data_IF_245189608342
#
_entry.id   IF_245189608342
#
_cell.length_a   1.000
_cell.length_b   1.000
_cell.length_c   1.000
_cell.angle_alpha   90.00
_cell.angle_beta   90.00
_cell.angle_gamma   90.00
#
_symmetry.space_group_name_H-M   'P 1'
#
loop_
_entity.id
_entity.type
_entity.pdbx_description
1 polymer ?
#
# COMPACT_ATOMS: atom_id res chain seq x y z
N UNK A 1 -26.64 6.53 16.16
CA UNK A 1 -24.93 6.28 15.23
C UNK A 1 -24.03 5.73 16.28
N UNK A 2 -23.62 4.70 16.39
CA UNK A 2 -22.65 4.65 17.36
C UNK A 2 -21.45 5.36 17.20
N UNK A 3 -20.98 5.78 18.19
CA UNK A 3 -19.87 7.00 18.31
C UNK A 3 -18.43 5.37 18.57
N UNK A 4 -18.17 4.85 17.23
CA UNK A 4 -17.16 3.92 17.34
C UNK A 4 -16.13 5.18 17.50
N UNK A 5 -15.41 4.94 17.97
CA UNK A 5 -14.02 6.15 18.65
C UNK A 5 -13.20 5.58 17.07
N UNK A 6 -12.32 6.75 16.52
CA UNK A 6 -11.37 6.42 15.06
C UNK A 6 -10.65 5.51 15.74
N UNK A 7 -10.17 5.38 16.77
CA UNK A 7 -9.20 4.66 17.25
C UNK A 7 -9.56 2.92 17.63
N UNK A 8 -10.95 3.09 17.87
CA UNK A 8 -11.24 1.11 17.48
C UNK A 8 -11.43 1.07 16.30
N UNK A 9 -11.81 1.73 15.40
CA UNK A 9 -11.64 1.35 13.99
C UNK A 9 -10.40 1.12 13.39
N UNK A 10 -9.68 1.71 13.69
CA UNK A 10 -8.40 2.06 13.26
C UNK A 10 -7.49 0.07 13.74
N UNK A 11 -7.66 -0.12 15.37
CA UNK A 11 -7.07 -0.98 15.82
C UNK A 11 -8.08 -2.11 14.80
N UNK A 12 -8.90 -2.60 14.78
CA UNK A 12 -9.87 -3.71 13.87
C UNK A 12 -9.34 -3.21 12.77
N UNK A 13 -9.35 -2.42 11.96
CA UNK A 13 -8.77 -2.65 10.83
C UNK A 13 -7.34 -2.83 10.32
N UNK A 14 -6.55 -3.09 11.36
CA UNK A 14 -5.31 -3.67 11.57
C UNK A 14 -4.49 -4.89 11.72
N UNK A 15 -6.18 -5.99 12.15
CA UNK A 15 -5.98 -6.94 12.45
C UNK A 15 -5.29 -7.27 10.95
N UNK A 16 -4.36 -8.43 10.88
CA UNK A 16 -3.94 -9.28 10.17
C UNK A 16 -4.84 -10.28 9.60
N UNK A 17 -5.15 -9.90 8.26
CA UNK A 17 -6.05 -11.23 7.27
C UNK A 17 -7.56 -10.55 7.48
N UNK A 18 -7.71 -9.06 8.50
CA UNK A 18 -9.21 -8.71 8.81
C UNK A 18 -9.23 -7.50 7.37
N UNK A 19 -10.21 -7.40 6.77
CA UNK A 19 -10.58 -6.31 6.50
C UNK A 19 -11.94 -5.84 7.48
N UNK A 20 -12.24 -4.30 7.37
CA UNK A 20 -13.05 -3.59 7.94
C UNK A 20 -14.28 -3.18 7.02
N UNK A 21 -15.53 -3.26 7.19
CA UNK A 21 -16.52 -2.16 6.25
C UNK A 21 -17.52 -2.02 7.11
N UNK A 22 -17.62 -0.58 7.52
CA UNK A 22 -19.29 -0.19 7.72
C UNK A 22 -20.21 -0.48 6.78
N UNK A 23 -21.57 -0.65 7.25
CA UNK A 23 -22.65 -0.52 6.09
C UNK A 23 -23.28 0.50 7.27
N UNK A 24 -24.43 1.14 6.41
CA UNK A 24 -25.26 2.32 6.98
C UNK A 24 -26.65 1.90 6.50
N UNK A 25 -26.69 1.26 5.55
CA UNK A 25 -28.64 0.68 5.18
C UNK A 25 -28.60 -0.67 5.05
N UNK A 26 -29.83 -1.51 4.95
CA UNK A 26 -29.99 -2.50 4.46
C UNK A 26 -29.13 -2.95 3.01
N UNK A 27 -29.32 -2.40 1.98
CA UNK A 27 -29.12 -2.45 0.69
C UNK A 27 -27.44 -2.57 0.99
N UNK A 28 -26.33 -1.64 1.31
CA UNK A 28 -25.11 -1.73 1.62
C UNK A 28 -25.06 -3.23 2.15
N UNK A 29 -25.68 -3.49 3.12
CA UNK A 29 -25.63 -4.49 4.26
C UNK A 29 -25.42 -5.93 2.93
N UNK A 30 -27.00 -6.08 2.25
CA UNK A 30 -26.55 -7.05 1.53
C UNK A 30 -25.81 -6.94 0.25
N UNK A 31 -25.44 -5.77 0.06
CA UNK A 31 -24.33 -5.77 -1.09
C UNK A 31 -23.10 -6.46 -0.63
N UNK A 32 -22.91 -5.90 0.26
CA UNK A 32 -21.28 -6.06 0.92
C UNK A 32 -21.13 -7.64 1.91
N UNK A 33 -22.59 -8.31 2.35
CA UNK A 33 -22.55 -9.56 2.19
C UNK A 33 -23.08 -10.41 1.63
N UNK A 34 -23.82 -10.26 0.51
CA UNK A 34 -24.64 -11.26 0.07
C UNK A 34 -23.53 -11.45 -1.27
N UNK A 35 -23.12 -10.03 -1.92
CA UNK A 35 -22.24 -10.26 -3.36
C UNK A 35 -20.88 -9.98 -3.10
N UNK A 36 -20.64 -9.37 -2.43
CA UNK A 36 -18.93 -9.23 -2.20
C UNK A 36 -18.38 -9.71 -0.64
N UNK A 37 -18.88 -10.67 0.03
CA UNK A 37 -18.28 -11.38 0.96
C UNK A 37 -16.88 -11.80 0.78
N UNK A 38 -16.68 -12.45 -0.82
CA UNK A 38 -15.57 -13.29 -0.88
C UNK A 38 -14.84 -12.82 -1.08
N UNK A 39 -14.75 -11.69 -1.72
CA UNK A 39 -13.59 -10.50 -1.96
C UNK A 39 -13.49 -10.38 -0.53
N UNK A 40 -13.96 -9.75 0.76
CA UNK A 40 -13.76 -9.70 1.85
C UNK A 40 -13.10 -10.58 2.86
N UNK A 41 -13.24 -11.59 2.74
CA UNK A 41 -12.49 -13.26 3.45
C UNK A 41 -11.97 -13.90 2.65
N UNK A 42 -11.10 -13.89 1.26
CA UNK A 42 -10.25 -14.21 0.52
C UNK A 42 -8.97 -13.56 0.14
N UNK A 43 -8.06 -13.22 0.96
CA UNK A 43 -6.82 -12.55 1.01
C UNK A 43 -6.03 -13.47 0.03
N UNK A 44 -5.95 -12.34 -1.46
CA UNK A 44 -4.84 -12.81 -2.52
C UNK A 44 -3.01 -12.58 -2.46
N UNK A 45 -2.75 -11.81 -1.11
CA UNK A 45 -1.50 -11.52 -1.16
C UNK A 45 -1.15 -11.30 0.50
N UNK A 46 -0.45 -12.18 0.85
CA UNK A 46 0.07 -12.01 2.55
C UNK A 46 1.45 -11.46 2.71
N UNK A 47 1.72 -11.19 4.15
CA UNK A 47 3.00 -10.77 4.33
C UNK A 47 3.95 -9.82 3.43
N UNK A 48 3.15 -8.98 2.85
CA UNK A 48 3.56 -7.90 1.71
C UNK A 48 4.72 -7.00 2.22
N UNK A 49 5.87 -6.63 1.73
CA UNK A 49 6.96 -5.92 2.13
C UNK A 49 7.40 -5.90 0.50
N UNK A 50 7.45 -4.06 0.93
CA UNK A 50 8.34 -2.92 0.13
C UNK A 50 9.38 -2.73 0.66
N UNK A 51 10.44 -2.57 -0.07
CA UNK A 51 11.52 -1.50 0.21
C UNK A 51 12.75 -1.44 -0.82
N UNK A 52 13.67 -0.40 -1.05
CA UNK A 52 14.22 0.17 -2.30
C UNK A 52 15.70 -1.17 -1.90
N UNK A 53 15.89 -1.58 -3.08
CA UNK A 53 16.99 -2.31 -3.05
C UNK A 53 18.41 -1.79 -2.86
N UNK A 54 18.79 -0.41 -2.98
CA UNK A 54 19.75 0.49 -2.42
C UNK A 54 19.17 1.34 -1.27
N UNK A 55 20.11 1.96 -0.86
CA UNK A 55 19.81 2.67 0.62
C UNK A 55 19.97 4.54 0.02
N UNK A 56 18.87 4.52 -1.33
CA UNK A 56 18.62 5.58 -1.98
C UNK A 56 17.57 6.64 -1.40
N UNK A 57 16.03 5.52 -0.40
CA UNK A 57 15.11 6.36 -0.22
C UNK A 57 14.45 6.38 1.08
N UNK A 58 13.82 6.63 1.72
CA UNK A 58 13.30 6.12 2.96
C UNK A 58 11.77 6.47 2.95
N UNK A 59 10.62 5.88 3.37
CA UNK A 59 9.20 6.26 3.51
C UNK A 59 9.22 6.95 4.60
N UNK A 60 8.80 8.26 4.42
CA UNK A 60 8.22 8.74 5.72
C UNK A 60 6.48 8.77 6.05
N UNK A 61 5.96 8.58 5.08
CA UNK A 61 4.70 8.25 5.80
C UNK A 61 3.95 7.82 4.35
N UNK A 62 3.17 6.81 4.87
CA UNK A 62 1.91 5.71 4.18
C UNK A 62 0.38 6.44 4.36
N UNK A 63 -0.03 5.95 3.10
CA UNK A 63 -1.86 6.40 3.19
C UNK A 63 -2.25 5.05 2.57
N UNK A 64 -3.64 4.37 2.53
CA UNK A 64 -4.65 3.59 1.78
C UNK A 64 -4.65 2.81 2.61
N UNK A 65 -3.78 2.39 3.81
CA UNK A 65 -4.46 1.24 4.39
C UNK A 65 -4.19 1.29 5.94
N UNK A 66 -4.75 1.38 7.22
CA UNK A 66 -4.56 1.89 8.20
C UNK A 66 -3.33 1.04 8.96
N UNK A 67 -2.94 0.22 8.40
CA UNK A 67 -1.48 -0.53 8.86
C UNK A 67 -0.57 0.41 8.30
N UNK A 68 -0.46 1.71 7.03
CA UNK A 68 0.28 2.68 7.08
C UNK A 68 0.58 4.08 7.78
N UNK A 69 -1.09 3.79 8.71
CA UNK A 69 -1.30 5.21 9.69
C UNK A 69 0.11 5.73 10.48
N UNK A 70 0.69 4.27 11.40
CA UNK A 70 1.78 4.43 12.09
C UNK A 70 3.19 4.31 11.09
N UNK A 71 3.27 4.41 10.15
CA UNK A 71 4.84 4.35 9.99
C UNK A 71 5.31 5.45 9.81
N UNK A 72 6.38 5.00 11.06
CA UNK A 72 7.60 6.40 10.91
C UNK A 72 8.65 6.65 9.67
N UNK A 73 9.25 7.37 9.78
CA UNK A 73 10.53 7.13 8.69
C UNK A 73 11.38 5.82 8.82
N UNK A 74 11.28 4.76 7.32
CA UNK A 74 11.72 3.42 7.78
C UNK A 74 11.97 3.31 6.60
N UNK A 75 12.77 2.02 6.04
CA UNK A 75 13.40 1.69 4.88
C UNK A 75 12.29 0.65 4.00
N UNK A 76 11.52 0.33 5.37
CA UNK A 76 10.79 -1.07 4.74
C UNK A 76 9.07 -0.86 5.01
N UNK A 77 8.23 -0.75 3.71
CA UNK A 77 6.87 -0.58 4.19
C UNK A 77 6.17 -2.28 4.45
N UNK A 78 5.39 -2.63 5.53
CA UNK A 78 4.69 -4.04 5.80
C UNK A 78 3.23 -3.62 6.02
N UNK A 79 2.46 -4.51 5.05
CA UNK A 79 1.79 -5.22 5.28
C UNK A 79 0.93 -6.70 5.12
N UNK A 80 0.13 -6.31 6.19
CA UNK A 80 -0.54 -7.68 6.12
C UNK A 80 -1.13 -8.92 5.48
N UNK A 81 -2.00 -8.33 4.51
CA UNK A 81 -3.13 -9.07 3.35
C UNK A 81 -3.91 -7.77 2.80
N UNK A 82 -3.47 -8.24 1.93
CA UNK A 82 -4.19 -7.29 0.25
C UNK A 82 -5.36 -8.47 -0.26
N UNK A 83 -6.54 -7.86 -0.28
CA UNK A 83 -7.88 -8.40 -0.88
C UNK A 83 -8.04 -7.60 -2.84
N UNK A 84 -8.87 -8.92 -2.88
CA UNK A 84 -9.53 -8.68 -4.09
C UNK A 84 -10.97 -7.81 -4.09
N UNK A 85 -10.23 -6.90 -5.40
CA UNK A 85 -12.07 -5.80 -5.72
C UNK A 85 -12.52 -6.16 -6.29
N UNK A 86 -13.49 -6.06 -6.55
CA UNK A 86 -14.81 -6.08 -7.42
C UNK A 86 -14.70 -5.60 -8.83
N UNK A 87 -14.79 -6.34 -9.64
CA UNK A 87 -14.70 -6.04 -11.37
C UNK A 87 -15.78 -5.04 -11.43
N UNK A 88 -15.16 -3.98 -12.20
CA UNK A 88 -16.69 -2.83 -12.90
C UNK A 88 -17.06 -3.72 -14.00
N UNK A 89 -18.50 -3.35 -14.67
CA UNK A 89 -19.16 -4.14 -15.49
C UNK A 89 -18.17 -4.37 -16.56
N UNK A 90 -17.51 -3.22 -16.86
CA UNK A 90 -16.41 -3.50 -17.96
C UNK A 90 -15.41 -4.31 -17.84
N UNK A 91 -15.22 -5.05 -16.73
CA UNK A 91 -14.38 -6.39 -16.77
C UNK A 91 -12.69 -5.28 -15.87
N UNK A 92 -12.64 -4.23 -15.40
CA UNK A 92 -12.01 -3.45 -15.12
C UNK A 92 -11.52 -3.34 -13.16
N UNK A 93 -10.92 -3.89 -13.19
CA UNK A 93 -10.40 -3.53 -11.36
C UNK A 93 -10.17 -2.48 -11.47
N UNK A 94 -10.90 -1.48 -10.39
CA UNK A 94 -10.12 -0.58 -9.36
C UNK A 94 -9.75 -1.11 -8.10
N UNK A 95 -8.27 -1.47 -8.33
CA UNK A 95 -7.49 -1.62 -7.04
C UNK A 95 -7.03 -0.64 -6.35
N UNK A 96 -7.06 -0.98 -4.86
CA UNK A 96 -6.67 -0.33 -3.61
C UNK A 96 -5.28 0.29 -4.61
N UNK A 97 -5.23 1.93 -4.09
CA UNK A 97 -3.79 2.62 -4.17
C UNK A 97 -4.02 3.13 -2.51
N UNK A 98 -2.28 2.30 -2.91
CA UNK A 98 -1.21 2.51 -1.82
C UNK A 98 -0.71 4.28 -2.36
N UNK A 99 -0.51 5.07 -1.07
CA UNK A 99 0.63 6.62 -1.33
C UNK A 99 1.50 6.51 -0.39
N UNK A 100 3.17 6.52 -0.82
CA UNK A 100 3.94 6.59 0.07
C UNK A 100 4.45 8.20 0.04
N UNK A 101 5.14 8.65 1.09
CA UNK A 101 6.01 9.52 1.15
C UNK A 101 7.37 9.41 0.96
N UNK A 102 8.01 9.61 -0.08
CA UNK A 102 9.34 9.35 -0.01
C UNK A 102 10.30 10.54 0.65
N UNK A 103 11.45 10.29 0.94
CA UNK A 103 12.95 11.05 1.37
C UNK A 103 14.07 10.46 0.16
N UNK A 104 14.77 11.23 -0.42
CA UNK A 104 16.11 10.52 -0.90
C UNK A 104 16.85 11.22 0.64
N UNK A 105 17.56 9.56 0.43
CA UNK A 105 19.09 9.93 1.42
C UNK A 105 20.35 10.73 0.62
N UNK A 106 21.25 10.24 1.54
CA UNK A 106 21.97 11.31 1.23
C UNK A 106 22.93 10.53 0.08
N UNK A 107 22.99 9.56 0.32
CA UNK A 107 23.35 8.93 -0.97
C UNK A 107 22.99 8.96 -2.67
N UNK A 108 21.63 9.17 -2.63
CA UNK A 108 20.85 9.63 -3.73
C UNK A 108 20.69 10.89 -4.08
N UNK A 109 21.43 12.12 -3.25
CA UNK A 109 21.71 13.41 -3.37
C UNK A 109 22.94 13.88 -3.95
N UNK A 110 23.56 12.80 -4.86
CA UNK A 110 25.21 13.45 -5.46
C UNK A 110 25.01 14.57 -5.97
N UNK A 111 25.48 15.51 -6.24
CA UNK A 111 26.10 16.40 -6.34
C UNK A 111 25.25 17.91 -6.39
N UNK A 112 25.30 18.70 -5.69
CA UNK A 112 24.92 19.99 -5.63
C UNK A 112 25.95 20.67 -6.17
N UNK A 113 25.98 20.75 -7.43
CA UNK A 113 26.60 21.26 -8.21
C UNK A 113 25.48 22.09 -8.55
N UNK A 114 25.38 23.81 -8.29
CA UNK A 114 25.01 25.41 -8.23
C UNK A 114 25.09 25.46 -10.55
N UNK A 115 24.14 24.30 -11.10
CA UNK A 115 24.07 24.46 -12.56
C UNK A 115 22.64 24.35 -12.74
N UNK A 116 21.80 25.46 -13.88
CA UNK A 116 21.09 25.71 -14.59
C UNK A 116 21.26 24.42 -15.20
N UNK A 117 20.86 23.07 -15.28
CA UNK A 117 21.03 21.97 -16.31
C UNK A 117 19.49 20.93 -15.80
N UNK A 118 19.12 20.95 -16.84
CA UNK A 118 18.05 19.77 -16.93
C UNK A 118 18.36 18.32 -15.95
N UNK A 119 18.10 18.39 -14.77
CA UNK A 119 18.50 17.34 -13.96
C UNK A 119 17.90 15.81 -14.14
N UNK A 120 18.71 14.86 -14.70
CA UNK A 120 18.53 13.33 -14.92
C UNK A 120 17.22 12.89 -13.42
N UNK A 121 16.43 12.59 -13.75
CA UNK A 121 15.53 12.36 -12.62
C UNK A 121 15.48 11.30 -12.18
N UNK A 122 15.76 11.15 -10.64
CA UNK A 122 16.35 10.02 -9.83
C UNK A 122 15.51 8.70 -10.50
N UNK A 123 15.94 7.70 -9.80
CA UNK A 123 15.49 6.83 -10.52
C UNK A 123 16.09 5.60 -8.91
N UNK A 124 15.31 4.77 -8.91
CA UNK A 124 15.38 3.52 -8.17
C UNK A 124 14.60 2.45 -8.07
N UNK A 125 14.83 1.54 -7.73
CA UNK A 125 14.52 0.00 -7.56
C UNK A 125 13.81 0.05 -6.35
N UNK A 126 12.40 -0.73 -6.47
CA UNK A 126 11.55 -0.99 -5.16
C UNK A 126 11.69 -2.44 -5.62
N UNK A 127 11.94 -3.35 -4.21
CA UNK A 127 11.92 -4.74 -4.20
C UNK A 127 10.78 -4.69 -3.45
N UNK A 128 9.28 -5.85 -4.11
CA UNK A 128 7.98 -5.94 -3.38
C UNK A 128 8.29 -7.24 -3.18
N UNK A 129 7.37 -7.74 -1.86
CA UNK A 129 8.04 -9.71 -1.54
C UNK A 129 6.39 -9.68 -0.79
N UNK A 130 5.71 -11.07 -1.31
CA UNK A 130 4.38 -11.51 -1.01
C UNK A 130 4.58 -12.67 -0.65
N UNK A 131 3.84 -13.47 -0.28
CA UNK A 131 3.21 -14.83 0.15
C UNK A 131 1.93 -14.75 -0.79
N UNK A 132 1.68 -15.48 -1.40
CA UNK A 132 0.45 -15.71 -2.42
C UNK A 132 -0.53 -16.80 -1.64
N UNK A 133 -1.85 -16.82 -1.91
CA UNK A 133 -2.63 -17.55 -1.43
C UNK A 133 -2.41 -19.52 -1.71
N UNK A 134 -1.49 -19.64 -2.42
CA UNK A 134 -1.45 -20.98 -2.53
C UNK A 134 -0.12 -21.05 -1.46
N UNK A 135 0.26 -20.46 -0.24
CA UNK A 135 1.52 -20.36 0.31
C UNK A 135 2.93 -20.06 -0.55
N UNK A 136 3.10 -19.54 -1.94
CA UNK A 136 3.95 -19.22 -2.80
C UNK A 136 4.94 -18.23 -2.32
N UNK A 137 6.19 -17.96 -2.10
CA UNK A 137 6.40 -16.61 -1.90
C UNK A 137 7.09 -16.13 -3.19
N UNK A 138 6.36 -15.02 -2.94
CA UNK A 138 6.70 -13.83 -4.48
C UNK A 138 7.74 -13.08 -4.23
N UNK A 139 7.97 -12.19 -5.51
CA UNK A 139 9.27 -11.58 -5.51
C UNK A 139 9.02 -10.82 -6.89
N UNK A 140 9.03 -9.40 -6.74
CA UNK A 140 9.17 -8.44 -7.90
C UNK A 140 10.00 -7.18 -7.70
N UNK A 141 11.13 -6.68 -9.02
CA UNK A 141 11.99 -5.74 -8.73
C UNK A 141 10.99 -4.69 -9.56
N UNK A 142 10.18 -3.61 -9.01
CA UNK A 142 9.39 -2.54 -10.12
C UNK A 142 10.99 -1.32 -10.13
N UNK A 143 11.05 -0.89 -11.44
CA UNK A 143 11.73 0.82 -11.34
C UNK A 143 10.83 1.42 -10.52
N UNK A 144 11.61 2.63 -10.43
CA UNK A 144 10.55 3.87 -10.15
C UNK A 144 11.52 4.87 -10.51
N UNK A 145 10.38 5.78 -10.95
CA UNK A 145 11.04 7.06 -11.52
C UNK A 145 10.62 8.24 -11.49
N UNK A 146 10.92 9.22 -10.68
CA UNK A 146 10.64 10.07 -9.90
C UNK A 146 10.66 11.18 -11.31
N UNK A 147 9.87 12.23 -11.18
CA UNK A 147 9.56 13.40 -12.70
C UNK A 147 10.72 14.45 -11.87
N UNK A 148 11.40 14.97 -13.42
CA UNK A 148 11.95 15.77 -12.95
C UNK A 148 11.90 17.17 -12.30
N UNK A 149 12.67 17.64 -11.18
CA UNK A 149 12.69 18.93 -10.55
C UNK A 149 12.94 20.22 -11.19
#
# INVERSE_FOLDING_TARGET
GVDLSVGTVQALSCIKGAKYSSCINADEFNKTIGAEFLHDVTPIAFNIQMRPLKPSITFSKGFGSPELNALKEDKVIQLSSEFPSVHTADGKVLGGIMLAKLRLTDTAQGTNSRGKGKGKSPTFQLEVKWTSRDGTNCREIVPVILPGC
#
